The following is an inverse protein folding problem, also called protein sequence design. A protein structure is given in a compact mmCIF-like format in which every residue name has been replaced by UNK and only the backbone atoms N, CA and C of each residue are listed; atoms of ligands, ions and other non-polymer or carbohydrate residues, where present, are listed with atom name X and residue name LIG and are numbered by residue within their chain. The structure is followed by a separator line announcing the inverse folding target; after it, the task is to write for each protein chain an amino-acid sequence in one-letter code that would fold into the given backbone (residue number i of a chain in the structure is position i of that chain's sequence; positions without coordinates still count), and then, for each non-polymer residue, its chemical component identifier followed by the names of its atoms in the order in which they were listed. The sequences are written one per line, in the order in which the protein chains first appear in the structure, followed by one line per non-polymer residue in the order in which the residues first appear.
data_IF_834430131344
#
_entry.id   IF_834430131344
#
_cell.length_a   1.000
_cell.length_b   1.000
_cell.length_c   1.000
_cell.angle_alpha   90.00
_cell.angle_beta   90.00
_cell.angle_gamma   90.00
#
_symmetry.space_group_name_H-M   'P 1'
#
loop_
_entity.id
_entity.type
_entity.pdbx_description
1 polymer ?
#
# COMPACT_ATOMS: atom_id res chain seq x y z
N UNK A 1 -17.37 29.01 -19.86
CA UNK A 1 -17.90 27.99 -18.89
C UNK A 1 -17.71 26.68 -19.84
N UNK A 2 -17.37 25.28 -19.42
CA UNK A 2 -17.70 23.93 -19.88
C UNK A 2 -18.72 23.98 -20.42
N UNK A 3 -19.01 22.63 -20.93
CA UNK A 3 -20.50 21.73 -20.55
C UNK A 3 -20.25 20.76 -19.58
N UNK A 4 -21.96 21.06 -18.75
CA UNK A 4 -22.04 20.28 -17.89
C UNK A 4 -21.43 18.94 -17.74
N UNK A 5 -22.02 18.16 -18.73
CA UNK A 5 -21.12 16.71 -19.08
C UNK A 5 -19.73 16.64 -18.11
N UNK A 6 -18.59 17.65 -19.20
CA UNK A 6 -17.41 17.82 -19.50
C UNK A 6 -17.49 18.06 -17.43
N UNK A 7 -17.48 18.96 -16.91
CA UNK A 7 -17.38 19.52 -15.42
C UNK A 7 -17.59 18.25 -14.85
N UNK A 8 -18.72 17.65 -14.90
CA UNK A 8 -19.16 16.24 -14.05
C UNK A 8 -18.04 15.62 -14.30
N UNK A 9 -17.55 15.13 -15.21
CA UNK A 9 -16.62 13.97 -15.95
C UNK A 9 -15.43 14.16 -14.82
N UNK A 10 -14.95 15.63 -14.47
CA UNK A 10 -13.87 16.57 -14.15
C UNK A 10 -13.80 15.97 -12.77
N UNK A 11 -15.22 16.65 -12.25
CA UNK A 11 -15.42 16.26 -10.88
C UNK A 11 -14.99 14.53 -10.75
N UNK A 12 -15.90 13.67 -10.95
CA UNK A 12 -15.26 12.53 -11.12
C UNK A 12 -14.27 11.78 -11.24
N UNK A 13 -13.25 12.38 -11.99
CA UNK A 13 -11.91 12.05 -12.29
C UNK A 13 -11.34 12.62 -10.77
N UNK A 14 -11.36 13.68 -10.41
CA UNK A 14 -10.70 13.90 -9.14
C UNK A 14 -11.21 12.90 -8.25
N UNK A 15 -12.28 12.71 -7.59
CA UNK A 15 -12.70 11.80 -7.07
C UNK A 15 -12.30 10.58 -6.74
N UNK A 16 -12.09 10.19 -7.89
CA UNK A 16 -11.60 8.46 -7.94
C UNK A 16 -9.96 9.08 -8.02
N UNK A 17 -9.40 9.25 -8.02
CA UNK A 17 -7.98 9.96 -7.89
C UNK A 17 -7.31 10.18 -6.68
N UNK A 18 -8.56 11.12 -5.99
CA UNK A 18 -8.41 10.82 -4.17
C UNK A 18 -8.48 9.48 -3.82
N UNK A 19 -9.41 8.48 -4.20
CA UNK A 19 -9.81 6.96 -3.46
C UNK A 19 -8.41 6.70 -3.59
N UNK A 20 -8.28 6.45 -5.12
CA UNK A 20 -7.06 5.50 -5.62
C UNK A 20 -5.84 5.96 -4.88
N UNK A 21 -5.62 7.29 -4.58
CA UNK A 21 -4.33 7.85 -3.54
C UNK A 21 -4.52 7.50 -2.29
N UNK A 22 -5.23 7.72 -1.58
CA UNK A 22 -5.96 7.16 -0.54
C UNK A 22 -5.61 5.37 -0.17
N UNK A 23 -6.85 4.76 -1.31
CA UNK A 23 -6.20 3.37 -1.47
C UNK A 23 -4.91 2.76 -1.16
N UNK A 24 -3.84 3.36 -1.79
CA UNK A 24 -2.67 3.01 -2.51
C UNK A 24 -1.57 3.29 -1.19
N UNK A 25 -1.83 4.06 -0.56
CA UNK A 25 -1.22 4.57 0.74
C UNK A 25 -1.60 3.31 1.68
N UNK A 26 -3.13 3.55 2.15
CA UNK A 26 -3.56 2.38 2.97
C UNK A 26 -2.64 0.73 2.46
N UNK A 27 -2.83 0.33 1.54
CA UNK A 27 -2.33 -0.88 1.01
C UNK A 27 -1.25 -1.05 1.06
N UNK A 28 -0.11 0.06 0.63
CA UNK A 28 1.42 0.00 1.09
C UNK A 28 1.63 0.33 2.79
N UNK A 29 0.87 0.72 3.59
CA UNK A 29 1.06 0.28 5.31
C UNK A 29 0.49 -1.09 5.09
N UNK A 30 -0.45 -1.81 5.23
CA UNK A 30 -0.86 -3.09 4.90
C UNK A 30 -0.11 -4.33 4.59
N UNK A 31 0.22 -3.74 3.50
CA UNK A 31 1.66 -4.71 2.77
C UNK A 31 2.88 -4.36 3.65
N UNK A 32 3.41 -3.60 4.34
CA UNK A 32 4.43 -3.66 5.52
C UNK A 32 4.44 -4.16 6.83
N UNK A 33 3.02 -4.00 7.40
CA UNK A 33 2.51 -5.60 8.40
C UNK A 33 2.48 -6.36 8.17
N UNK A 34 2.00 -6.95 6.92
CA UNK A 34 1.69 -8.09 6.51
C UNK A 34 3.20 -9.05 6.19
N UNK A 35 4.03 -8.35 5.79
CA UNK A 35 5.53 -8.38 5.31
C UNK A 35 6.33 -8.93 6.45
N UNK A 36 5.85 -8.09 7.49
CA UNK A 36 6.34 -8.19 8.88
C UNK A 36 6.25 -9.47 9.89
N UNK A 37 4.58 -9.22 9.78
CA UNK A 37 3.95 -10.10 10.93
C UNK A 37 4.27 -11.95 9.74
N UNK A 38 4.66 -12.15 8.43
CA UNK A 38 5.25 -13.19 7.88
C UNK A 38 6.35 -13.31 8.04
N UNK A 39 7.36 -12.22 8.28
CA UNK A 39 8.73 -12.87 8.50
C UNK A 39 9.06 -13.05 9.86
N UNK A 40 8.52 -12.31 10.72
CA UNK A 40 8.41 -13.10 12.09
C UNK A 40 7.78 -14.21 12.41
N UNK A 41 6.98 -15.17 11.79
CA UNK A 41 6.27 -16.35 11.72
C UNK A 41 7.65 -17.33 10.68
N UNK A 42 8.80 -16.70 10.38
CA UNK A 42 9.97 -16.88 9.57
C UNK A 42 9.69 -17.72 8.37
N UNK A 43 8.90 -16.97 7.89
CA UNK A 43 8.90 -17.04 6.03
C UNK A 43 9.89 -16.47 5.67
N UNK A 44 10.28 -17.44 4.57
CA UNK A 44 11.78 -16.77 3.21
C UNK A 44 10.94 -15.40 2.81
N UNK A 45 11.35 -14.57 2.29
CA UNK A 45 11.57 -13.30 1.55
C UNK A 45 10.73 -14.10 -0.31
N UNK A 46 11.17 -15.21 -0.52
CA UNK A 46 10.27 -15.68 -1.36
C UNK A 46 9.17 -15.49 -1.29
N UNK A 47 8.64 -16.28 -0.30
CA UNK A 47 7.39 -16.66 0.12
C UNK A 47 6.30 -15.42 0.72
N UNK A 48 6.87 -14.63 0.93
CA UNK A 48 6.53 -13.31 1.33
C UNK A 48 6.10 -12.68 0.18
N UNK A 49 6.65 -12.34 -0.84
CA UNK A 49 6.85 -12.07 -2.28
C UNK A 49 5.62 -12.49 -2.58
N UNK A 50 5.46 -14.40 -3.28
CA UNK A 50 5.03 -14.65 -3.23
C UNK A 50 2.95 -14.67 -2.91
N UNK A 51 3.13 -14.70 -1.69
CA UNK A 51 2.21 -14.43 -1.12
C UNK A 51 1.04 -13.03 -1.12
N UNK A 52 2.09 -12.14 -1.08
CA UNK A 52 1.84 -10.69 -1.33
C UNK A 52 1.21 -9.96 -2.90
N UNK A 53 2.19 -10.74 -3.67
CA UNK A 53 1.91 -11.25 -4.96
C UNK A 53 3.03 -9.93 -5.57
N UNK A 54 3.81 -10.23 -5.25
CA UNK A 54 5.14 -9.11 -5.04
C UNK A 54 6.50 -9.46 -5.58
N UNK A 55 7.37 -9.04 -6.35
CA UNK A 55 8.80 -9.50 -6.50
C UNK A 55 9.39 -9.41 -5.11
N UNK A 56 10.52 -10.78 -4.88
CA UNK A 56 11.02 -10.74 -4.06
C UNK A 56 12.01 -9.28 -3.51
N UNK A 57 12.53 -8.95 -4.62
CA UNK A 57 13.01 -7.52 -4.21
C UNK A 57 12.11 -6.59 -3.49
N UNK A 58 10.57 -6.73 -4.03
CA UNK A 58 10.07 -5.46 -3.33
C UNK A 58 8.95 -5.89 -2.45
N UNK A 59 9.39 -7.32 -1.70
CA UNK A 59 9.12 -7.64 -0.42
C UNK A 59 10.60 -7.28 0.33
N UNK A 60 11.55 -7.90 0.51
CA UNK A 60 12.85 -6.67 1.01
C UNK A 60 12.39 -5.64 0.95
N UNK A 61 11.97 -4.90 -0.02
CA UNK A 61 11.69 -3.24 0.38
C UNK A 61 11.04 -3.07 1.41
N UNK A 62 9.64 -4.06 1.21
CA UNK A 62 8.70 -3.32 2.63
C UNK A 62 9.24 -3.72 3.56
N UNK A 63 10.09 -4.46 4.37
CA UNK A 63 10.66 -4.47 5.55
C UNK A 63 11.40 -4.01 5.65
N UNK A 64 11.98 -3.25 4.82
CA UNK A 64 13.02 -1.89 4.85
C UNK A 64 13.03 -0.57 5.06
N UNK A 65 11.51 -0.10 4.07
CA UNK A 65 11.40 1.16 3.91
C UNK A 65 10.23 1.55 5.03
N UNK A 66 10.10 2.08 5.79
CA UNK A 66 9.39 3.22 6.81
C UNK A 66 8.97 2.03 7.96
N UNK A 67 8.68 2.78 8.93
CA UNK A 67 7.95 2.19 10.12
C UNK A 67 6.92 1.75 10.13
N UNK A 68 6.19 0.88 10.73
CA UNK A 68 4.62 0.38 10.80
C UNK A 68 4.08 0.80 11.88
N UNK A 69 3.19 1.36 11.63
CA UNK A 69 2.07 2.34 12.31
C UNK A 69 1.98 1.13 13.63
N UNK A 70 2.33 1.30 14.93
CA UNK A 70 2.36 -0.21 15.69
C UNK A 70 3.55 0.00 16.47
N UNK A 71 5.20 0.14 16.16
CA UNK A 71 6.56 0.39 15.74
C UNK A 71 6.97 1.31 17.58
N UNK A 72 5.52 2.45 17.36
CA UNK A 72 5.80 3.63 18.54
C UNK A 72 5.50 3.38 19.86
N UNK A 73 4.07 2.47 19.71
CA UNK A 73 3.48 2.61 21.24
C UNK A 73 4.17 1.57 22.30
N UNK A 74 5.33 0.87 21.60
CA UNK A 74 6.57 0.64 22.95
C UNK A 74 7.91 1.16 23.62
N UNK A 75 7.58 2.39 22.80
CA UNK A 75 8.72 3.06 23.07
C UNK A 75 8.92 4.10 24.29
#
# INVERSE_FOLDING_TARGET
MLPHAVEQHITRTRELRRTASWANRTAATESRVVARLLADAGLSLRDIGTILGVSHQRAHQLLHDGPVPGDEEER
#
